data_IF_250828600289
#
_entry.id   IF_250828600289
#
_cell.length_a   1.000
_cell.length_b   1.000
_cell.length_c   1.000
_cell.angle_alpha   90.00
_cell.angle_beta   90.00
_cell.angle_gamma   90.00
#
_symmetry.space_group_name_H-M   'P 1'
#
loop_
_entity.id
_entity.type
_entity.pdbx_description
1 polymer ?
#
# COMPACT_ATOMS: atom_id res chain seq x y z
N UNK A 1 25.13 -7.00 -19.82
CA UNK A 1 23.93 -6.60 -19.41
C UNK A 1 24.41 -5.03 -18.89
N UNK A 2 23.90 -4.02 -18.93
CA UNK A 2 24.28 -2.84 -18.44
C UNK A 2 23.81 -2.30 -16.79
N UNK A 3 24.63 -1.74 -16.29
CA UNK A 3 24.54 -1.40 -15.08
C UNK A 3 24.07 0.24 -15.07
N UNK A 4 22.52 0.39 -14.52
CA UNK A 4 22.54 2.05 -13.84
C UNK A 4 22.64 2.33 -12.60
N UNK A 5 22.89 3.35 -12.06
CA UNK A 5 22.98 3.72 -10.54
C UNK A 5 23.10 5.21 -10.29
N UNK A 6 22.50 5.15 -9.56
CA UNK A 6 22.18 6.94 -8.82
C UNK A 6 22.88 6.92 -7.32
N UNK A 7 23.78 7.65 -7.60
CA UNK A 7 24.23 7.47 -5.94
C UNK A 7 25.96 8.34 -5.60
N UNK A 8 25.95 8.87 -4.57
CA UNK A 8 27.45 9.94 -4.61
C UNK A 8 28.80 9.32 -5.01
N UNK A 9 29.55 9.23 -6.15
CA UNK A 9 30.81 9.09 -6.52
C UNK A 9 31.53 9.41 -5.30
N UNK A 10 31.63 10.05 -4.79
CA UNK A 10 32.72 10.81 -4.11
C UNK A 10 32.85 10.55 -2.53
N UNK A 11 33.82 9.85 -1.59
CA UNK A 11 33.49 9.58 -0.35
C UNK A 11 32.86 10.85 0.46
N UNK A 12 33.03 12.23 -0.03
CA UNK A 12 32.38 13.44 0.88
C UNK A 12 31.06 13.36 0.25
N UNK A 13 30.27 12.67 -0.43
CA UNK A 13 28.44 13.30 -0.57
C UNK A 13 28.70 14.24 -1.40
N UNK A 14 29.54 14.64 -2.25
CA UNK A 14 29.34 16.30 -3.01
C UNK A 14 28.98 15.65 -4.30
N UNK A 15 29.65 14.85 -5.07
CA UNK A 15 29.76 14.07 -6.36
C UNK A 15 28.44 13.26 -6.37
N UNK A 16 27.30 13.84 -6.67
CA UNK A 16 26.12 13.01 -6.95
C UNK A 16 25.90 13.14 -8.39
N UNK A 17 26.03 11.45 -8.91
CA UNK A 17 25.14 11.80 -10.58
C UNK A 17 25.08 10.02 -10.70
N UNK A 18 24.10 10.10 -11.50
CA UNK A 18 23.26 8.72 -12.24
C UNK A 18 24.40 8.71 -13.39
N UNK A 19 24.65 7.64 -13.29
CA UNK A 19 25.93 6.59 -14.56
C UNK A 19 24.90 5.23 -15.05
N UNK A 20 25.16 5.43 -16.22
CA UNK A 20 25.54 3.81 -17.07
C UNK A 20 26.89 3.66 -17.30
N UNK A 21 26.63 1.57 -16.55
CA UNK A 21 28.21 1.20 -16.69
C UNK A 21 28.49 -0.54 -16.95
N UNK A 22 29.12 -1.42 -16.74
CA UNK A 22 29.56 -2.77 -17.09
C UNK A 22 29.10 -3.18 -18.31
N UNK A 23 28.53 -2.13 -19.66
CA UNK A 23 27.58 -2.74 -21.10
C UNK A 23 28.51 -2.69 -21.74
N UNK A 24 27.67 -2.85 -23.12
CA UNK A 24 28.83 -3.08 -24.36
C UNK A 24 28.72 -1.32 -24.62
N UNK A 25 27.84 -0.60 -24.58
CA UNK A 25 27.50 0.67 -24.76
C UNK A 25 28.72 1.75 -23.85
N UNK A 26 29.19 2.55 -24.58
CA UNK A 26 30.03 3.56 -23.50
C UNK A 26 29.62 3.97 -22.37
N UNK A 27 30.42 4.34 -21.33
CA UNK A 27 29.70 4.91 -20.04
C UNK A 27 29.60 6.18 -20.19
N UNK A 28 28.17 6.40 -19.92
CA UNK A 28 27.36 7.94 -19.80
C UNK A 28 26.88 8.25 -17.94
N UNK A 29 26.86 9.57 -17.58
CA UNK A 29 26.85 10.15 -16.59
C UNK A 29 26.30 11.48 -16.78
N UNK A 30 25.57 11.52 -15.70
CA UNK A 30 25.23 13.40 -15.33
C UNK A 30 26.57 14.25 -15.70
N UNK A 31 26.15 15.47 -15.54
CA UNK A 31 26.95 16.34 -15.30
C UNK A 31 27.48 16.32 -13.77
N UNK A 32 28.76 16.61 -14.21
CA UNK A 32 29.30 17.56 -12.63
C UNK A 32 29.15 18.52 -12.27
N UNK A 33 29.13 18.66 -10.94
CA UNK A 33 28.66 20.12 -10.46
C UNK A 33 27.35 20.76 -10.98
N UNK A 34 26.49 20.21 -11.81
CA UNK A 34 25.51 21.36 -12.09
C UNK A 34 24.13 20.68 -11.12
N UNK A 35 24.21 22.24 -10.37
CA UNK A 35 22.92 21.75 -9.32
C UNK A 35 21.79 21.66 -10.03
N UNK A 36 21.37 22.63 -11.55
CA UNK A 36 20.64 22.42 -12.35
C UNK A 36 19.74 20.85 -12.02
N UNK A 37 21.12 19.86 -12.34
CA UNK A 37 20.28 18.44 -13.01
C UNK A 37 20.23 17.31 -11.43
N UNK A 38 20.88 17.77 -10.55
CA UNK A 38 21.10 17.28 -9.59
C UNK A 38 21.54 18.00 -7.94
N UNK A 39 20.51 18.27 -6.86
CA UNK A 39 20.74 19.12 -5.86
C UNK A 39 21.15 18.12 -4.84
N UNK A 40 21.25 18.12 -4.11
CA UNK A 40 21.57 17.20 -2.83
C UNK A 40 20.86 15.73 -2.82
N UNK A 41 20.69 14.98 -3.88
CA UNK A 41 19.60 13.81 -4.35
C UNK A 41 19.86 13.01 -3.24
N UNK A 42 18.44 12.50 -2.67
CA UNK A 42 18.19 10.96 -2.06
C UNK A 42 17.69 10.17 -2.92
N UNK A 43 18.42 9.04 -3.42
CA UNK A 43 18.05 7.69 -4.69
C UNK A 43 17.17 6.73 -3.57
N UNK A 44 16.00 7.09 -4.28
CA UNK A 44 15.41 6.19 -4.04
C UNK A 44 15.00 4.84 -4.81
N UNK A 45 14.88 4.67 -5.60
CA UNK A 45 15.18 3.64 -6.40
C UNK A 45 14.77 3.52 -7.78
N UNK A 46 15.12 2.84 -8.60
CA UNK A 46 15.22 3.14 -9.99
C UNK A 46 14.56 1.81 -11.27
N UNK A 47 14.06 2.24 -12.13
CA UNK A 47 12.71 0.95 -12.99
C UNK A 47 13.44 1.23 -14.47
N UNK A 48 13.60 -0.03 -15.02
CA UNK A 48 13.41 -0.07 -16.60
C UNK A 48 11.75 -0.03 -16.85
N UNK A 49 11.78 1.26 -17.40
CA UNK A 49 9.77 0.96 -18.12
C UNK A 49 10.01 1.09 -19.77
N UNK A 50 9.32 0.01 -20.37
CA UNK A 50 10.09 -0.26 -21.94
C UNK A 50 8.19 0.58 -22.62
N UNK A 51 9.05 1.68 -23.20
CA UNK A 51 8.07 2.57 -23.45
C UNK A 51 7.15 2.33 -25.45
N UNK A 52 7.59 1.35 -25.81
CA UNK A 52 7.11 0.71 -26.61
C UNK A 52 7.71 -0.69 -27.38
N UNK A 53 7.50 -1.26 -28.31
CA UNK A 53 7.88 -2.71 -28.63
C UNK A 53 9.98 -2.54 -28.89
N UNK A 54 10.18 -1.63 -29.61
CA UNK A 54 11.51 -1.07 -29.45
C UNK A 54 12.31 -1.14 -28.14
N UNK A 55 13.29 -2.11 -27.89
CA UNK A 55 14.22 -1.71 -26.84
C UNK A 55 15.12 -1.31 -26.70
N UNK A 56 15.00 -0.39 -27.88
CA UNK A 56 16.30 0.18 -27.86
C UNK A 56 15.68 2.12 -27.38
N UNK A 57 14.44 1.98 -27.45
CA UNK A 57 13.85 3.46 -26.52
C UNK A 57 13.31 3.08 -25.19
N UNK A 58 13.67 1.60 -24.56
CA UNK A 58 13.58 1.20 -22.81
C UNK A 58 13.88 2.17 -22.37
N UNK A 59 13.27 3.06 -21.39
CA UNK A 59 13.45 4.25 -21.18
C UNK A 59 14.05 3.62 -19.28
N UNK A 60 14.78 4.19 -18.59
CA UNK A 60 15.43 3.79 -16.88
C UNK A 60 14.89 5.46 -16.49
N UNK A 61 13.78 5.30 -15.88
CA UNK A 61 13.38 5.90 -14.76
C UNK A 61 14.33 5.62 -13.23
N UNK A 62 14.78 7.28 -12.83
CA UNK A 62 15.30 7.42 -11.25
C UNK A 62 14.52 8.41 -10.51
N UNK A 63 13.89 7.34 -9.11
CA UNK A 63 13.37 8.04 -8.54
C UNK A 63 14.37 8.90 -7.16
N UNK A 64 13.96 9.60 -6.83
CA UNK A 64 15.05 10.56 -5.99
C UNK A 64 14.19 12.08 -5.26
N UNK A 65 14.85 12.18 -3.77
CA UNK A 65 14.38 13.55 -3.50
C UNK A 65 15.44 14.68 -2.93
N UNK A 66 15.45 15.95 -3.85
CA UNK A 66 16.21 16.46 -4.03
C UNK A 66 16.16 17.88 -3.54
N UNK A 67 16.89 18.99 -3.15
CA UNK A 67 16.53 20.82 -2.81
C UNK A 67 16.21 21.29 -4.01
N UNK A 68 14.82 21.69 -3.66
CA UNK A 68 13.94 22.54 -4.50
C UNK A 68 14.76 24.07 -5.01
N UNK A 69 15.50 24.00 -6.40
CA UNK A 69 15.94 25.60 -7.29
C UNK A 69 14.79 26.26 -6.99
N UNK A 70 13.56 25.95 -7.70
CA UNK A 70 12.69 26.64 -7.87
C UNK A 70 11.85 27.18 -6.41
N UNK A 71 11.77 26.79 -5.48
CA UNK A 71 11.65 27.00 -4.33
C UNK A 71 12.26 28.41 -3.43
N UNK A 72 13.18 28.43 -3.88
CA UNK A 72 14.19 29.74 -2.98
C UNK A 72 13.46 31.29 -3.72
N UNK A 73 12.53 31.63 -4.36
CA UNK A 73 12.16 32.70 -4.57
C UNK A 73 11.02 32.58 -4.46
N UNK A 74 9.92 31.84 -3.86
CA UNK A 74 8.80 31.31 -3.42
C UNK A 74 8.50 31.52 -1.70
N UNK A 75 7.72 32.08 -1.20
CA UNK A 75 6.98 31.83 0.27
C UNK A 75 6.82 30.29 0.47
N UNK A 76 7.59 30.07 1.95
CA UNK A 76 7.54 28.69 2.37
C UNK A 76 6.78 28.05 2.30
N UNK A 77 7.06 27.09 1.35
CA UNK A 77 5.73 26.18 0.34
C UNK A 77 6.62 24.57 0.85
N UNK A 78 5.53 24.02 1.51
CA UNK A 78 5.68 22.40 1.69
C UNK A 78 6.66 21.63 1.34
N UNK A 79 7.17 21.27 1.17
CA UNK A 79 9.03 20.28 0.54
C UNK A 79 8.53 18.33 0.70
N UNK A 80 8.46 17.63 -0.43
CA UNK A 80 8.20 16.16 0.00
C UNK A 80 9.99 15.60 0.12
N UNK A 81 9.76 14.83 0.70
CA UNK A 81 10.70 13.63 0.80
C UNK A 81 10.09 12.57 0.05
N UNK A 82 9.89 11.68 -1.32
CA UNK A 82 9.67 10.29 -1.37
C UNK A 82 10.39 9.52 -0.34
N UNK A 83 9.79 8.36 -0.01
CA UNK A 83 10.69 7.66 1.03
C UNK A 83 10.43 6.64 0.06
N UNK A 84 9.56 5.73 -0.02
CA UNK A 84 10.03 4.55 -1.01
C UNK A 84 9.03 4.21 -2.50
N UNK A 85 9.46 3.83 -3.55
CA UNK A 85 8.73 3.49 -4.68
C UNK A 85 8.32 2.00 -5.08
N UNK A 86 7.33 1.76 -5.54
CA UNK A 86 6.63 0.28 -5.73
C UNK A 86 6.54 0.24 -7.31
N UNK A 87 6.96 -0.45 -8.12
CA UNK A 87 6.17 -0.46 -9.23
C UNK A 87 5.73 -2.12 -8.83
N UNK A 88 4.17 -1.55 -9.72
CA UNK A 88 3.25 -2.47 -9.65
C UNK A 88 2.70 -2.67 -11.27
N UNK A 89 3.72 -4.16 -12.17
CA UNK A 89 3.67 -4.29 -13.24
C UNK A 89 1.92 -4.70 -13.69
N UNK A 90 1.41 -4.60 -14.34
CA UNK A 90 -0.01 -4.61 -15.13
C UNK A 90 -0.19 -5.87 -15.81
N UNK A 91 -0.74 -6.28 -16.68
CA UNK A 91 -1.03 -6.83 -18.02
C UNK A 91 -0.11 -6.32 -19.06
N UNK A 92 -0.09 -4.79 -18.91
CA UNK A 92 0.63 -4.06 -20.06
C UNK A 92 1.89 -3.69 -19.67
N UNK A 93 3.09 -4.48 -20.01
CA UNK A 93 4.28 -4.08 -19.15
C UNK A 93 4.87 -2.62 -19.74
N UNK A 94 4.31 -1.60 -20.41
CA UNK A 94 4.28 -0.70 -20.96
C UNK A 94 3.64 0.89 -20.35
N UNK A 95 2.52 -0.31 -19.69
CA UNK A 95 2.06 0.73 -18.57
C UNK A 95 1.73 0.06 -16.99
N UNK A 96 2.91 0.14 -15.74
CA UNK A 96 2.86 0.06 -14.40
C UNK A 96 2.19 0.77 -14.06
N UNK A 97 1.52 0.45 -12.81
CA UNK A 97 0.97 1.43 -11.92
C UNK A 97 2.36 1.37 -10.61
N UNK A 98 2.68 2.73 -10.63
CA UNK A 98 3.52 3.08 -9.58
C UNK A 98 3.31 4.20 -8.96
N UNK A 99 3.13 2.96 -7.57
CA UNK A 99 2.73 3.55 -6.03
C UNK A 99 4.25 4.41 -5.32
N UNK A 100 3.92 6.14 -5.35
CA UNK A 100 4.71 6.19 -4.36
C UNK A 100 4.53 6.59 -2.76
N UNK A 101 5.41 6.25 -2.18
CA UNK A 101 5.65 6.64 -0.21
C UNK A 101 6.45 7.75 -0.21
N UNK A 102 5.14 8.54 0.15
CA UNK A 102 5.83 10.21 0.26
C UNK A 102 5.53 10.45 1.49
N UNK A 103 6.84 11.14 2.47
CA UNK A 103 6.34 12.60 3.19
C UNK A 103 6.24 13.69 2.58
N UNK A 104 5.18 14.36 2.82
CA UNK A 104 4.88 15.51 1.85
C UNK A 104 5.69 17.22 1.76
N UNK A 105 5.76 17.62 0.57
CA UNK A 105 5.24 17.71 -0.41
C UNK A 105 6.32 18.15 -1.87
N UNK A 106 6.30 17.35 -3.21
CA UNK A 106 7.17 17.44 -4.36
C UNK A 106 5.93 17.23 -5.73
N UNK A 107 6.96 17.53 -6.97
CA UNK A 107 6.30 17.02 -8.33
C UNK A 107 7.16 17.35 -9.20
N UNK A 108 6.95 16.44 -10.33
CA UNK A 108 7.85 16.49 -11.18
C UNK A 108 7.39 15.16 -12.99
N UNK A 109 8.24 15.70 -14.24
CA UNK A 109 7.61 14.91 -15.10
C UNK A 109 8.34 14.35 -16.09
N UNK A 110 8.06 14.07 -17.57
CA UNK A 110 8.97 13.52 -18.43
C UNK A 110 8.79 13.49 -19.94
N UNK A 111 9.29 13.00 -21.03
CA UNK A 111 9.28 13.04 -22.33
C UNK A 111 9.91 12.23 -23.02
N UNK A 112 9.40 11.84 -24.61
CA UNK A 112 9.96 11.12 -25.29
C UNK A 112 10.95 11.38 -26.69
N UNK A 113 12.06 10.43 -27.02
CA UNK A 113 12.67 10.80 -28.66
C UNK A 113 13.81 9.14 -28.51
N UNK A 114 13.26 8.76 -30.06
CA UNK A 114 13.98 7.27 -30.52
C UNK A 114 15.83 7.33 -30.47
N UNK A 115 16.70 8.49 -30.56
CA UNK A 115 18.27 8.21 -30.29
C UNK A 115 18.80 9.50 -30.11
N UNK A 116 19.64 9.55 -29.07
CA UNK A 116 20.53 10.55 -28.81
C UNK A 116 21.12 11.46 -29.48
N UNK A 117 21.71 10.38 -30.59
CA UNK A 117 23.08 10.59 -31.59
C UNK A 117 23.12 11.28 -32.38
N UNK A 118 21.71 11.74 -32.77
CA UNK A 118 21.19 12.01 -34.22
C UNK A 118 20.68 13.68 -33.59
N UNK A 119 20.93 14.17 -32.62
CA UNK A 119 20.13 15.33 -31.88
C UNK A 119 20.82 16.30 -32.43
N UNK A 120 20.28 17.56 -33.44
CA UNK A 120 20.77 18.76 -33.22
C UNK A 120 21.36 19.32 -31.85
N UNK A 121 22.23 19.92 -32.33
CA UNK A 121 22.73 20.45 -30.87
C UNK A 121 22.32 21.22 -30.20
N UNK A 122 21.18 21.86 -30.68
CA UNK A 122 20.27 23.03 -29.98
C UNK A 122 19.42 22.14 -29.12
N UNK A 123 18.77 20.93 -29.57
CA UNK A 123 18.29 20.32 -28.99
C UNK A 123 18.97 19.26 -27.74
N UNK A 124 20.43 19.29 -27.68
CA UNK A 124 21.76 18.72 -26.78
C UNK A 124 21.34 20.06 -25.67
N UNK A 125 21.60 21.15 -26.21
CA UNK A 125 21.87 22.02 -25.23
C UNK A 125 20.56 22.98 -24.47
N UNK A 126 19.27 22.54 -25.37
CA UNK A 126 17.99 22.99 -24.53
C UNK A 126 18.11 21.60 -23.36
N UNK A 127 18.04 20.14 -23.65
CA UNK A 127 17.80 19.50 -22.59
C UNK A 127 19.14 19.31 -21.30
N UNK A 128 20.70 19.97 -22.09
CA UNK A 128 21.34 20.96 -20.92
C UNK A 128 20.87 21.67 -19.90
N UNK A 129 20.14 22.60 -20.69
CA UNK A 129 19.59 23.64 -20.08
C UNK A 129 18.62 23.79 -19.03
N UNK A 130 17.52 22.93 -19.47
CA UNK A 130 16.17 22.95 -18.80
C UNK A 130 15.98 21.40 -18.42
N UNK A 131 16.26 20.60 -17.55
CA UNK A 131 16.67 19.18 -17.29
C UNK A 131 14.98 19.00 -16.51
N UNK A 132 14.61 20.31 -16.10
CA UNK A 132 13.64 20.58 -15.19
C UNK A 132 12.40 20.51 -15.97
N UNK A 133 11.17 19.58 -16.16
CA UNK A 133 10.00 20.00 -16.66
C UNK A 133 8.70 20.93 -15.73
N UNK A 134 7.92 22.18 -16.50
CA UNK A 134 7.28 22.65 -16.19
C UNK A 134 5.56 22.39 -15.39
N UNK A 135 5.59 21.26 -16.22
CA UNK A 135 4.12 20.28 -15.69
C UNK A 135 4.50 18.97 -14.81
N UNK A 136 3.61 18.90 -13.36
CA UNK A 136 3.84 17.93 -12.97
C UNK A 136 3.10 16.39 -13.07
N UNK A 137 3.49 15.58 -12.69
CA UNK A 137 2.85 14.36 -12.51
C UNK A 137 1.64 14.26 -11.39
N UNK A 138 0.64 13.77 -11.50
CA UNK A 138 -0.78 13.94 -10.75
C UNK A 138 -0.85 12.62 -10.13
N UNK A 139 -1.15 12.45 -8.83
CA UNK A 139 -1.73 11.12 -8.73
C UNK A 139 -3.02 10.75 -9.47
N UNK A 140 -2.72 9.61 -9.62
CA UNK A 140 -4.00 8.88 -11.07
C UNK A 140 -5.50 9.77 -11.06
N UNK A 141 -5.62 9.59 -9.20
CA UNK A 141 -7.08 10.37 -9.20
C UNK A 141 -7.12 12.09 -8.75
N UNK A 142 -5.92 12.13 -8.66
CA UNK A 142 -5.48 14.12 -7.99
C UNK A 142 -4.97 14.03 -6.65
N UNK A 143 -5.39 12.63 -5.62
CA UNK A 143 -5.83 12.45 -4.56
C UNK A 143 -4.92 11.49 -4.26
N UNK A 144 -4.25 11.41 -2.78
CA UNK A 144 -3.29 10.71 -2.22
C UNK A 144 -3.74 9.20 -1.99
N UNK A 145 -3.57 8.15 -1.96
CA UNK A 145 -4.38 7.22 -1.72
C UNK A 145 -4.64 6.59 -0.08
N UNK A 146 -3.89 7.58 0.66
CA UNK A 146 -3.47 7.07 2.15
C UNK A 146 -2.80 8.41 2.57
N UNK A 147 -3.94 8.58 3.70
CA UNK A 147 -3.26 10.02 4.32
C UNK A 147 -2.97 9.83 6.37
N UNK A 148 -1.65 9.37 6.60
CA UNK A 148 -1.63 9.46 8.26
C UNK A 148 -1.22 10.72 8.71
N UNK A 149 -2.26 10.78 9.54
CA UNK A 149 -1.58 12.58 10.16
C UNK A 149 -2.08 12.80 11.56
N UNK A 150 -2.43 11.89 12.17
CA UNK A 150 -2.19 11.27 13.76
C UNK A 150 -0.75 11.15 14.26
N UNK A 151 -0.17 10.81 13.56
CA UNK A 151 2.01 11.03 13.95
C UNK A 151 1.79 9.77 14.71
N UNK A 152 0.73 8.67 14.54
CA UNK A 152 1.30 7.43 15.15
C UNK A 152 1.99 6.74 15.02
N UNK A 153 2.53 6.80 13.64
CA UNK A 153 3.43 6.11 12.56
C UNK A 153 3.99 7.21 11.46
N UNK A 154 5.43 6.58 11.13
CA UNK A 154 6.30 6.89 9.91
C UNK A 154 6.20 5.96 9.26
N UNK A 155 5.95 6.15 7.78
CA UNK A 155 5.74 5.37 6.67
C UNK A 155 6.81 5.23 6.11
N UNK A 156 7.14 3.55 5.72
CA UNK A 156 8.89 3.68 5.26
C UNK A 156 8.76 2.91 4.45
N UNK A 157 8.02 2.22 4.04
CA UNK A 157 8.37 1.15 2.93
C UNK A 157 7.24 0.73 2.66
N UNK A 158 6.81 0.29 0.82
CA UNK A 158 5.74 -0.63 0.63
C UNK A 158 5.92 -1.23 -0.20
N UNK A 159 4.94 -1.82 0.12
CA UNK A 159 5.11 -3.27 -1.11
C UNK A 159 3.01 -3.14 -1.77
N UNK A 160 2.96 -3.40 -3.21
CA UNK A 160 1.46 -4.01 -3.38
C UNK A 160 1.75 -5.13 -4.07
N UNK A 161 0.23 -5.81 -3.68
CA UNK A 161 -0.19 -7.22 -3.81
C UNK A 161 -1.46 -6.90 -4.73
N UNK A 162 -1.73 -7.75 -5.92
CA UNK A 162 -3.51 -7.30 -6.85
C UNK A 162 -3.97 -8.36 -6.75
N UNK A 163 -5.04 -8.53 -5.92
CA UNK A 163 -5.81 -9.96 -5.82
C UNK A 163 -7.22 -9.92 -6.40
N UNK A 164 -7.18 -11.34 -6.57
CA UNK A 164 -8.81 -11.29 -7.31
C UNK A 164 -9.51 -11.74 -6.22
N UNK A 165 -10.82 -10.92 -6.07
CA UNK A 165 -11.99 -11.61 -5.06
C UNK A 165 -13.31 -12.00 -5.22
N UNK A 166 -13.61 -11.88 -5.07
CA UNK A 166 -15.42 -11.90 -5.54
C UNK A 166 -16.24 -11.31 -6.26
N UNK A 167 -15.64 -10.18 -5.76
CA UNK A 167 -16.16 -8.83 -6.59
C UNK A 167 -15.33 -7.99 -7.15
N UNK A 168 -14.14 -8.51 -7.69
CA UNK A 168 -13.65 -7.93 -8.62
C UNK A 168 -11.72 -7.83 -7.77
N UNK A 169 -10.85 -6.88 -8.62
CA UNK A 169 -9.23 -7.12 -8.81
C UNK A 169 -9.43 -5.93 -7.24
N UNK A 170 -8.38 -6.04 -6.48
CA UNK A 170 -8.06 -5.14 -5.48
C UNK A 170 -6.61 -5.57 -4.85
N UNK A 171 -6.06 -3.74 -4.98
CA UNK A 171 -4.81 -3.59 -4.25
C UNK A 171 -4.91 -3.64 -3.01
N UNK A 172 -3.86 -4.92 -2.63
CA UNK A 172 -3.52 -4.33 -0.97
C UNK A 172 -2.16 -4.27 -1.03
N UNK A 173 -2.43 -2.89 -0.33
CA UNK A 173 -1.22 -2.37 0.37
C UNK A 173 -0.56 -2.72 1.21
N UNK A 174 0.82 -3.12 1.31
CA UNK A 174 1.73 -3.46 2.61
C UNK A 174 2.58 -2.29 3.15
N UNK A 175 2.40 -1.70 4.32
CA UNK A 175 3.06 -0.14 4.15
C UNK A 175 4.25 -0.51 5.71
N UNK A 176 5.38 -0.99 5.47
CA UNK A 176 6.01 -1.11 6.72
C UNK A 176 6.77 0.56 7.72
N UNK A 177 6.31 0.60 8.44
CA UNK A 177 6.77 1.97 9.41
C UNK A 177 7.75 1.64 10.51
N UNK A 178 8.42 2.41 10.56
CA UNK A 178 9.38 2.98 11.97
C UNK A 178 8.97 2.04 12.99
N UNK A 179 8.54 2.24 13.69
CA UNK A 179 8.02 0.96 15.01
C UNK A 179 8.09 -0.46 14.46
N UNK A 180 8.29 -1.04 13.46
CA UNK A 180 8.55 -1.99 13.12
C UNK A 180 7.16 -2.86 12.96
N UNK A 181 6.09 -1.92 12.68
CA UNK A 181 4.34 -2.52 12.32
C UNK A 181 4.41 -2.42 10.64
N UNK A 182 3.63 -3.47 10.42
CA UNK A 182 3.56 -3.58 9.00
C UNK A 182 2.14 -3.34 9.04
N UNK A 183 1.14 -2.14 8.05
CA UNK A 183 -0.13 -1.79 7.86
C UNK A 183 -0.44 -2.76 6.58
N UNK A 184 -1.36 -3.34 6.75
CA UNK A 184 -2.33 -4.08 5.76
C UNK A 184 -3.92 -2.94 5.36
N UNK A 185 -3.72 -2.33 4.12
CA UNK A 185 -4.50 -1.86 3.62
C UNK A 185 -5.28 -2.07 1.92
N UNK A 186 -6.41 -2.17 2.28
CA UNK A 186 -7.02 -2.42 0.59
C UNK A 186 -7.39 -0.97 -0.10
N UNK A 187 -7.41 -0.16 -0.92
CA UNK A 187 -8.29 0.68 -1.38
C UNK A 187 -9.58 0.39 -2.14
N UNK A 188 -10.64 0.85 -1.92
CA UNK A 188 -11.65 0.74 -2.72
C UNK A 188 -12.33 2.35 -3.70
N UNK A 189 -11.83 2.47 -4.84
CA UNK A 189 -12.53 3.55 -5.51
C UNK A 189 -13.89 3.04 -5.75
N UNK A 190 -14.64 4.66 -5.27
CA UNK A 190 -16.28 4.69 -5.48
C UNK A 190 -16.00 5.43 -6.70
N UNK A 191 -16.96 4.77 -7.96
CA UNK A 191 -16.80 5.59 -9.47
C UNK A 191 -17.89 7.44 -9.47
N UNK A 192 -18.94 6.49 -8.27
CA UNK A 192 -20.06 7.85 -8.58
C UNK A 192 -19.79 8.97 -7.79
N UNK A 193 -19.12 8.72 -6.81
CA UNK A 193 -18.37 10.04 -5.77
C UNK A 193 -16.78 10.30 -5.71
N UNK A 194 -15.70 9.72 -6.47
CA UNK A 194 -14.87 10.38 -7.25
C UNK A 194 -13.96 10.23 -5.78
N UNK A 195 -14.32 9.29 -5.03
CA UNK A 195 -13.33 8.95 -3.71
C UNK A 195 -13.07 7.85 -3.42
N UNK A 196 -11.89 7.88 -3.31
CA UNK A 196 -11.29 6.28 -2.40
C UNK A 196 -11.17 6.32 -1.07
N UNK A 197 -11.66 5.04 -0.57
CA UNK A 197 -11.61 4.58 0.36
C UNK A 197 -10.84 3.61 0.86
N UNK A 198 -9.85 4.07 1.82
CA UNK A 198 -8.89 3.33 2.69
C UNK A 198 -9.75 2.69 4.06
N UNK A 199 -9.56 1.26 3.81
CA UNK A 199 -9.74 0.01 4.64
C UNK A 199 -8.40 -0.87 5.36
N UNK A 200 -8.16 0.00 6.15
CA UNK A 200 -6.84 -0.92 7.27
C UNK A 200 -7.71 -2.15 7.70
N UNK A 201 -7.21 -3.14 6.68
CA UNK A 201 -7.57 -4.76 7.51
C UNK A 201 -6.37 -4.91 8.52
N UNK A 202 -4.96 -4.60 8.90
CA UNK A 202 -4.35 -5.33 9.48
C UNK A 202 -3.21 -4.58 10.19
N UNK A 203 -3.20 -4.45 11.58
CA UNK A 203 -2.09 -4.14 11.90
C UNK A 203 -0.65 -5.44 12.62
N UNK A 204 -0.31 -5.22 11.52
CA UNK A 204 0.96 -6.57 11.95
C UNK A 204 2.10 -6.34 12.51
N UNK A 205 2.29 -7.03 14.03
CA UNK A 205 3.65 -7.42 14.17
C UNK A 205 4.38 -8.55 13.50
N UNK A 206 5.73 -8.10 13.84
CA UNK A 206 6.29 -8.76 12.69
C UNK A 206 6.49 -10.42 13.66
N UNK A 207 5.65 -11.05 12.82
CA UNK A 207 5.92 -12.35 13.21
C UNK A 207 5.07 -14.09 12.54
N UNK A 208 5.76 -14.51 11.49
CA UNK A 208 5.79 -15.42 10.47
C UNK A 208 4.74 -15.97 9.78
N UNK A 209 5.47 -15.99 8.34
CA UNK A 209 5.15 -16.55 6.81
C UNK A 209 4.45 -16.13 5.33
N UNK A 210 5.05 -15.17 5.05
CA UNK A 210 4.91 -15.07 3.32
C UNK A 210 4.71 -13.31 3.31
N UNK A 211 5.60 -12.73 3.56
CA UNK A 211 6.31 -11.48 2.82
C UNK A 211 7.19 -11.28 4.15
N UNK A 212 8.72 -10.88 3.09
CA UNK A 212 10.09 -11.12 3.45
C UNK A 212 10.17 -9.36 4.48
N UNK A 213 10.34 -9.31 5.30
CA UNK A 213 10.52 -7.96 6.32
C UNK A 213 11.86 -7.99 6.78
N UNK A 214 12.53 -7.35 6.27
CA UNK A 214 14.11 -6.55 6.65
C UNK A 214 14.08 -5.39 7.65
N UNK A 215 15.11 -6.17 9.06
CA UNK A 215 15.14 -5.08 9.99
C UNK A 215 17.02 -4.85 9.95
N UNK A 216 17.45 -3.67 10.73
CA UNK A 216 18.44 -4.04 10.81
C UNK A 216 19.14 -5.06 11.94
N UNK A 217 18.09 -5.16 12.89
CA UNK A 217 18.23 -6.67 14.04
C UNK A 217 18.03 -7.93 13.39
N UNK A 218 16.92 -8.29 12.54
CA UNK A 218 16.15 -9.11 11.92
C UNK A 218 15.33 -9.42 10.90
N UNK A 219 16.04 -10.49 9.94
CA UNK A 219 14.46 -10.91 8.96
C UNK A 219 13.32 -11.60 8.88
N UNK A 220 11.77 -11.37 8.84
CA UNK A 220 11.03 -12.24 9.46
C UNK A 220 9.89 -12.38 8.03
N UNK A 221 9.70 -13.65 8.38
CA UNK A 221 8.52 -13.65 7.00
C UNK A 221 6.97 -13.90 7.83
N UNK A 222 6.03 -13.43 7.01
CA UNK A 222 4.57 -12.98 7.65
C UNK A 222 3.99 -12.90 6.80
N UNK A 223 2.61 -13.96 6.86
CA UNK A 223 1.64 -14.53 5.99
C UNK A 223 0.93 -13.10 5.02
N UNK A 224 0.80 -13.33 3.74
CA UNK A 224 -0.76 -12.60 3.12
C UNK A 224 -2.09 -12.63 3.90
N UNK A 225 -2.25 -13.46 4.44
CA UNK A 225 -3.68 -13.57 4.95
C UNK A 225 -2.94 -14.58 6.27
N UNK A 226 -4.58 -14.13 7.27
CA UNK A 226 -4.80 -14.87 8.71
C UNK A 226 -6.35 -15.21 8.65
N UNK A 227 -7.22 -15.74 7.61
CA UNK A 227 -8.02 -15.85 7.49
C UNK A 227 -9.04 -16.53 8.95
N UNK A 228 -8.08 -17.43 8.97
CA UNK A 228 -8.54 -18.67 10.26
C UNK A 228 -8.78 -17.29 11.59
N UNK A 229 -8.31 -16.41 12.00
CA UNK A 229 -8.53 -15.23 13.07
C UNK A 229 -10.33 -14.68 12.90
N UNK A 230 -10.35 -14.56 11.88
CA UNK A 230 -11.94 -14.11 11.59
C UNK A 230 -12.98 -15.79 12.10
N UNK A 231 -12.55 -16.38 12.16
CA UNK A 231 -13.08 -17.86 12.81
C UNK A 231 -14.20 -18.15 11.98
N UNK A 232 -15.31 -18.73 12.53
CA UNK A 232 -16.46 -19.36 12.16
C UNK A 232 -17.71 -19.13 12.10
N UNK A 233 -18.12 -17.86 11.76
CA UNK A 233 -19.07 -16.87 11.70
C UNK A 233 -19.18 -16.34 10.50
N UNK A 234 -20.18 -16.57 9.41
CA UNK A 234 -19.82 -16.03 8.21
C UNK A 234 -19.98 -14.70 8.31
N UNK A 235 -20.72 -14.49 9.04
CA UNK A 235 -20.67 -12.32 8.98
C UNK A 235 -19.47 -11.90 9.73
N UNK A 236 -18.34 -12.55 10.43
CA UNK A 236 -16.86 -11.87 10.94
C UNK A 236 -16.27 -12.14 9.74
N UNK A 237 -16.26 -13.11 8.94
CA UNK A 237 -15.64 -13.27 7.65
C UNK A 237 -15.97 -12.10 6.63
N UNK A 238 -17.57 -11.95 6.16
CA UNK A 238 -17.65 -11.07 4.97
C UNK A 238 -17.00 -9.62 6.02
N UNK A 239 -17.36 -9.23 7.12
CA UNK A 239 -16.78 -8.28 7.68
C UNK A 239 -15.57 -7.42 7.79
N UNK A 240 -14.89 -8.82 7.45
CA UNK A 240 -13.17 -8.53 7.28
C UNK A 240 -12.95 -7.96 6.35
N UNK A 241 -13.71 -7.74 5.25
CA UNK A 241 -13.26 -7.40 3.95
C UNK A 241 -11.88 -7.71 3.24
N UNK A 242 -11.34 -8.34 3.58
CA UNK A 242 -10.17 -9.35 3.71
C UNK A 242 -9.98 -9.76 1.55
N UNK A 243 -9.54 -9.41 1.17
CA UNK A 243 -9.63 -9.85 -0.58
C UNK A 243 -8.90 -11.15 -0.35
N UNK A 244 -8.16 -11.88 0.22
CA UNK A 244 -7.80 -13.45 0.43
C UNK A 244 -8.41 -13.94 1.22
N UNK A 245 -9.62 -13.77 1.53
CA UNK A 245 -10.46 -14.35 2.58
C UNK A 245 -11.94 -14.53 2.21
N UNK A 246 -12.65 -15.75 2.49
CA UNK A 246 -14.02 -16.09 1.79
C UNK A 246 -14.60 -17.06 3.08
N UNK A 247 -15.72 -17.19 3.47
CA UNK A 247 -16.51 -18.00 4.26
C UNK A 247 -16.72 -19.11 2.96
N UNK A 248 -16.12 -19.88 3.63
CA UNK A 248 -16.21 -21.72 2.88
C UNK A 248 -17.87 -22.45 3.13
N UNK A 249 -18.56 -22.19 4.52
CA UNK A 249 -19.93 -23.18 4.59
C UNK A 249 -19.32 -23.64 6.16
N UNK A 250 -17.82 -23.81 6.48
CA UNK A 250 -17.53 -24.33 7.99
C UNK A 250 -17.01 -23.26 8.60
N UNK A 251 -15.98 -22.39 7.60
CA UNK A 251 -14.95 -21.39 8.67
C UNK A 251 -14.52 -20.34 7.33
N UNK A 252 -13.70 -19.48 8.26
CA UNK A 252 -13.24 -17.89 7.44
C UNK A 252 -12.25 -18.93 6.85
N UNK A 253 -11.86 -19.22 5.50
CA UNK A 253 -10.80 -19.48 4.82
C UNK A 253 -10.36 -18.97 3.13
N UNK A 254 -8.89 -19.04 3.08
CA UNK A 254 -8.34 -18.97 1.71
C UNK A 254 -9.50 -18.49 0.47
N UNK A 255 -9.68 -17.00 0.00
CA UNK A 255 -10.00 -17.04 -1.14
C UNK A 255 -9.29 -17.79 -2.38
N UNK A 256 -9.89 -18.82 -3.29
CA UNK A 256 -9.44 -19.19 -4.42
C UNK A 256 -10.34 -18.70 -5.53
N UNK A 257 -9.33 -18.18 -6.61
CA UNK A 257 -10.16 -17.85 -7.37
C UNK A 257 -10.98 -19.34 -8.68
N UNK A 258 -11.50 -19.37 -9.36
CA UNK A 258 -11.93 -20.43 -10.16
C UNK A 258 -11.44 -21.52 -10.63
N UNK A 259 -11.26 -22.44 -10.18
CA UNK A 259 -10.27 -23.57 -10.81
C UNK A 259 -9.89 -25.13 -9.73
N UNK A 260 -10.56 -26.36 -10.36
CA UNK A 260 -10.58 -27.22 -9.62
C UNK A 260 -11.08 -27.65 -8.28
N UNK A 261 -11.23 -26.58 -7.24
CA UNK A 261 -11.93 -27.75 -6.11
C UNK A 261 -12.82 -26.36 -5.39
N UNK A 262 -13.19 -25.46 -5.86
CA UNK A 262 -14.34 -25.00 -4.75
C UNK A 262 -15.96 -24.92 -4.87
N UNK A 263 -16.39 -25.94 -3.70
CA UNK A 263 -17.86 -25.90 -3.35
C UNK A 263 -18.51 -24.59 -3.36
N UNK A 264 -19.13 -24.25 -4.86
CA UNK A 264 -19.23 -22.63 -5.01
C UNK A 264 -20.45 -22.29 -4.46
N UNK A 265 -21.29 -23.62 -3.82
CA UNK A 265 -22.51 -23.52 -2.98
C UNK A 265 -22.81 -22.47 -1.95
N UNK A 266 -21.61 -22.24 -0.57
CA UNK A 266 -21.06 -21.80 0.20
C UNK A 266 -20.44 -20.73 0.41
N UNK A 267 -20.00 -20.09 -0.62
CA UNK A 267 -18.69 -19.26 -0.64
C UNK A 267 -19.30 -18.15 -0.89
N UNK A 268 -19.31 -16.87 0.76
CA UNK A 268 -19.46 -15.57 0.78
C UNK A 268 -18.58 -14.94 0.99
N UNK A 269 -18.20 -13.96 0.20
CA UNK A 269 -17.17 -12.66 -0.07
C UNK A 269 -17.77 -11.36 -0.06
N UNK A 270 -17.70 -10.08 0.36
CA UNK A 270 -18.21 -9.05 0.28
C UNK A 270 -17.16 -7.82 0.81
N UNK A 271 -16.00 -8.01 -0.25
CA UNK A 271 -14.83 -6.37 0.18
C UNK A 271 -15.27 -5.15 -0.23
N UNK A 272 -16.39 -5.10 -1.17
CA UNK A 272 -16.44 -3.61 -1.00
C UNK A 272 -17.52 -3.16 -0.39
N UNK A 273 -18.30 -3.88 -0.05
CA UNK A 273 -19.15 -3.09 1.21
C UNK A 273 -19.42 -3.94 2.15
N UNK A 274 -18.59 -4.97 2.80
CA UNK A 274 -18.83 -5.88 3.76
C UNK A 274 -20.10 -6.17 4.66
N UNK A 275 -21.02 -6.34 3.44
CA UNK A 275 -22.97 -6.48 3.71
C UNK A 275 -22.90 -7.88 4.27
N UNK A 276 -22.49 -8.48 5.62
CA UNK A 276 -22.66 -9.80 6.55
C UNK A 276 -23.98 -9.78 6.22
N UNK A 277 -25.03 -8.98 6.47
CA UNK A 277 -26.70 -9.19 6.44
C UNK A 277 -27.00 -9.61 5.05
N UNK A 278 -26.66 -9.63 3.76
CA UNK A 278 -27.21 -9.99 2.72
C UNK A 278 -26.49 -11.37 2.52
N UNK A 279 -25.00 -11.42 2.28
CA UNK A 279 -24.19 -12.56 2.08
C UNK A 279 -24.63 -13.68 2.92
N UNK A 280 -25.06 -13.67 4.60
CA UNK A 280 -24.70 -14.57 4.65
C UNK A 280 -26.39 -14.75 5.67
N UNK A 281 -27.49 -14.85 4.83
CA UNK A 281 -29.13 -14.29 4.84
C UNK A 281 -29.41 -15.86 4.39
N UNK A 282 -30.17 -16.59 5.24
CA UNK A 282 -30.80 -17.62 4.98
C UNK A 282 -29.48 -19.16 5.82
N UNK A 283 -28.69 -18.52 5.91
CA UNK A 283 -27.07 -19.78 6.72
C UNK A 283 -27.91 -19.32 8.31
N UNK A 284 -29.37 -19.29 8.50
CA UNK A 284 -29.41 -19.85 9.84
C UNK A 284 -29.11 -21.29 10.40
N UNK A 285 -27.73 -21.17 10.49
CA UNK A 285 -27.25 -22.75 11.65
C UNK A 285 -27.61 -24.02 11.02
N UNK A 286 -26.90 -24.20 10.51
CA UNK A 286 -26.78 -26.22 10.48
C UNK A 286 -26.45 -26.37 11.94
N UNK A 287 -26.76 -26.76 13.10
CA UNK A 287 -26.76 -26.94 14.44
C UNK A 287 -27.06 -25.61 15.15
N UNK A 288 -28.09 -25.46 15.87
CA UNK A 288 -27.89 -24.34 17.62
C UNK A 288 -27.03 -23.33 17.77
N UNK A 289 -26.50 -22.67 16.92
CA UNK A 289 -25.10 -21.84 17.54
C UNK A 289 -26.06 -20.12 17.24
N UNK A 290 -27.52 -19.73 17.77
CA UNK A 290 -28.50 -19.10 16.83
C UNK A 290 -28.15 -18.13 18.81
N UNK A 291 -28.08 -19.18 19.50
CA UNK A 291 -28.93 -18.73 21.09
C UNK A 291 -27.28 -18.48 21.75
N UNK A 292 -26.25 -18.55 21.46
CA UNK A 292 -25.01 -17.90 22.47
C UNK A 292 -24.76 -16.85 22.05
N UNK A 293 -24.83 -15.91 21.93
CA UNK A 293 -24.21 -14.47 22.68
C UNK A 293 -23.14 -15.39 23.77
N UNK A 294 -22.04 -15.35 23.61
CA UNK A 294 -21.29 -15.60 24.90
C UNK A 294 -21.87 -15.23 26.15
N UNK A 295 -22.50 -16.24 27.08
CA UNK A 295 -22.83 -15.90 27.97
C UNK A 295 -22.18 -16.00 28.88
N UNK A 296 -21.30 -15.14 29.82
CA UNK A 296 -20.07 -15.46 31.13
C UNK A 296 -20.51 -15.09 31.92
N UNK A 297 -20.64 -16.00 32.86
CA UNK A 297 -21.47 -15.27 34.02
C UNK A 297 -19.77 -15.20 34.99
N UNK A 298 -19.98 -13.58 35.27
CA UNK A 298 -18.74 -12.94 35.70
C UNK A 298 -19.26 -12.86 37.43
N UNK A 299 -18.28 -13.18 38.70
CA UNK A 299 -18.66 -13.21 40.20
C UNK A 299 -17.81 -11.53 40.35
N UNK A 300 -18.57 -11.36 41.12
CA UNK A 300 -18.23 -9.63 41.58
C UNK A 300 -17.99 -9.85 43.05
N UNK A 301 -17.01 -8.97 43.89
CA UNK A 301 -17.39 -9.11 45.31
C UNK A 301 -17.84 -7.68 45.68
N UNK A 302 -18.57 -7.55 46.61
CA UNK A 302 -19.26 -6.15 46.96
C UNK A 302 -18.46 -5.47 47.43
N UNK A 303 -18.62 -4.24 46.99
CA UNK A 303 -17.28 -3.13 46.85
C UNK A 303 -15.95 -3.29 46.04
N UNK A 304 -15.85 -4.42 45.38
CA UNK A 304 -14.85 -4.27 44.49
C UNK A 304 -15.21 -4.11 43.16
N UNK A 305 -14.21 -4.09 42.00
CA UNK A 305 -14.20 -3.65 40.41
C UNK A 305 -13.83 -4.82 39.61
N UNK A 306 -14.96 -5.34 38.79
CA UNK A 306 -14.71 -6.62 38.25
C UNK A 306 -14.38 -6.03 36.59
N UNK A 307 -13.66 -6.17 36.41
CA UNK A 307 -13.48 -6.16 34.35
C UNK A 307 -13.62 -7.25 33.71
N UNK A 308 -14.91 -6.60 32.55
CA UNK A 308 -15.42 -7.08 31.65
C UNK A 308 -14.45 -6.77 30.39
N UNK A 309 -13.71 -8.19 29.88
CA UNK A 309 -13.10 -8.26 28.50
C UNK A 309 -13.96 -8.16 27.56
N UNK A 310 -14.18 -7.14 26.23
CA UNK A 310 -14.20 -7.47 24.97
C UNK A 310 -13.16 -6.82 24.04
N UNK A 311 -12.53 -7.81 23.62
CA UNK A 311 -11.46 -7.68 22.26
C UNK A 311 -12.23 -7.95 21.05
N UNK A 312 -12.29 -7.05 20.15
CA UNK A 312 -12.77 -6.92 19.01
C UNK A 312 -12.18 -7.76 17.93
N UNK A 313 -12.04 -8.81 17.06
CA UNK A 313 -11.47 -9.29 16.15
C UNK A 313 -10.64 -8.52 14.64
N UNK A 314 -11.71 -7.71 14.76
CA UNK A 314 -11.95 -6.29 13.33
C UNK A 314 -11.21 -5.06 14.12
N UNK A 315 -10.62 -4.29 13.67
CA UNK A 315 -9.50 -3.67 13.69
C UNK A 315 -10.77 -2.06 13.70
N UNK A 316 -11.75 -2.23 12.43
CA UNK A 316 -12.64 -1.25 12.25
C UNK A 316 -13.85 -0.99 13.82
N UNK A 317 -14.03 -2.58 14.22
CA UNK A 317 -15.16 -2.71 15.03
C UNK A 317 -15.12 -1.76 16.06
N UNK A 318 -16.17 -1.07 16.87
CA UNK A 318 -16.50 -0.15 17.99
C UNK A 318 -17.41 -1.08 18.53
N UNK A 319 -16.67 -1.35 20.20
CA UNK A 319 -17.32 -1.88 21.25
C UNK A 319 -18.03 -0.93 21.62
N UNK A 320 -19.69 -1.22 22.25
CA UNK A 320 -20.62 -0.72 23.16
C UNK A 320 -21.19 -1.49 24.13
N UNK A 321 -20.80 -0.78 24.87
CA UNK A 321 -21.68 -1.99 26.30
C UNK A 321 -23.00 -1.21 26.86
N UNK A 322 -24.01 -2.32 27.11
CA UNK A 322 -25.26 -1.90 27.38
C UNK A 322 -25.42 -2.63 28.72
N UNK A 323 -26.07 -2.77 30.00
CA UNK A 323 -26.19 -3.01 31.37
C UNK A 323 -27.53 -2.62 31.20
N UNK A 324 -28.40 -4.22 31.58
CA UNK A 324 -29.77 -4.37 31.80
C UNK A 324 -29.46 -4.74 33.21
N UNK A 325 -30.06 -3.83 34.31
CA UNK A 325 -30.16 -3.85 35.42
C UNK A 325 -31.70 -5.13 35.15
N UNK A 326 -32.22 -5.33 36.16
CA UNK A 326 -33.22 -6.03 36.33
C UNK A 326 -34.20 -5.18 36.74
N UNK A 327 -35.54 -5.62 35.71
CA UNK A 327 -36.32 -4.59 36.53
C UNK A 327 -37.21 -5.27 37.84
N UNK A 328 -36.63 -3.91 38.52
CA UNK A 328 -37.80 -4.03 39.73
C UNK A 328 -39.55 -4.50 39.42
N UNK A 329 -39.99 -5.24 39.37
CA UNK A 329 -41.50 -5.51 39.74
C UNK A 329 -42.35 -4.53 39.47
N UNK A 330 -42.75 -3.60 38.77
CA UNK A 330 -44.10 -2.84 39.30
C UNK A 330 -44.93 -3.79 39.57
N UNK A 331 -45.44 -3.71 40.80
CA UNK A 331 -46.57 -4.58 41.28
C UNK A 331 -47.46 -3.10 41.25
N UNK A 332 -48.44 -3.45 40.63
CA UNK A 332 -49.53 -2.77 40.22
C UNK A 332 -50.96 -4.01 40.42
#
# INVERSE_FOLDING_TARGET
>A
SELFTGLYSDYWGRDSAIFRSLGKLGHIRTEHDDERLLKEPKFVGSYMIPDNEDRDDNKMYFFFTEKALEAENKRPGRTENTEDVFLLPTRDPKNPVIFGLFNTTSKVNGGKYGTTKDYPDDAIRFARTHPLMYQAIKPAHKKPILVKTDGKYNLKQLAVDRVEAEDGQYDVLFIGTDTGIVLKVITIYNQETEWMEEVILEELQIFKQQLYIGSPSAVAQVRFHHCDMYGSACADCCLARDPYCAWDGISCSRYYPTGAHAKRRFRRQDVRHGNAAQQCFGQQFVGDALDRTEERLAYGIESNSTLLECTPRSLQAKVIWFVQKGREMRKE
#
